data_IF_710690995459
#
_entry.id   IF_710690995459
#
_cell.length_a   1.000
_cell.length_b   1.000
_cell.length_c   1.000
_cell.angle_alpha   90.00
_cell.angle_beta   90.00
_cell.angle_gamma   90.00
#
_symmetry.space_group_name_H-M   'P 1'
#
loop_
_entity.id
_entity.type
_entity.pdbx_description
1 polymer ?
#
# COMPACT_ATOMS: atom_id res chain seq x y z
N UNK A 1 15.68 -18.50 9.35
CA UNK A 1 16.10 -18.18 7.76
C UNK A 1 15.20 -18.83 6.78
N UNK A 2 15.06 -20.01 6.68
CA UNK A 2 13.77 -20.29 5.77
C UNK A 2 12.82 -19.87 5.11
N UNK A 3 11.66 -19.38 6.24
CA UNK A 3 10.36 -18.79 6.06
C UNK A 3 10.68 -17.76 5.19
N UNK A 4 11.68 -16.67 5.19
CA UNK A 4 11.83 -15.06 4.21
C UNK A 4 12.06 -15.86 3.04
N UNK A 5 13.34 -16.99 3.00
CA UNK A 5 12.92 -17.86 1.35
C UNK A 5 12.04 -17.83 0.73
N UNK A 6 11.19 -18.92 1.43
CA UNK A 6 9.39 -19.34 1.11
C UNK A 6 8.78 -17.70 0.70
N UNK A 7 8.88 -16.52 1.40
CA UNK A 7 8.19 -15.37 0.58
C UNK A 7 8.47 -14.59 0.05
N UNK A 8 9.78 -14.60 0.14
CA UNK A 8 10.21 -13.76 -1.10
C UNK A 8 10.27 -15.20 -2.61
N UNK A 9 10.25 -16.23 -2.84
CA UNK A 9 9.73 -17.07 -3.80
C UNK A 9 8.19 -16.68 -4.31
N UNK A 10 7.64 -16.51 -3.60
CA UNK A 10 5.67 -16.38 -3.79
C UNK A 10 5.80 -14.85 -4.27
N UNK A 11 6.71 -13.93 -3.28
CA UNK A 11 6.95 -12.34 -4.05
C UNK A 11 7.20 -12.08 -5.58
N UNK A 12 8.16 -12.90 -5.86
CA UNK A 12 8.81 -13.24 -7.51
C UNK A 12 7.81 -13.28 -8.54
N UNK A 13 6.55 -13.98 -7.50
CA UNK A 13 5.55 -13.99 -8.65
C UNK A 13 4.08 -13.15 -8.91
N UNK A 14 4.36 -12.16 -7.88
CA UNK A 14 3.26 -10.92 -7.92
C UNK A 14 3.72 -10.19 -9.03
N UNK A 15 2.22 -10.37 -9.51
CA UNK A 15 2.39 -9.05 -11.07
C UNK A 15 0.93 -7.90 -10.78
N UNK A 16 0.47 -7.97 -10.15
CA UNK A 16 -0.63 -7.19 -9.58
C UNK A 16 -0.64 -6.71 -7.64
N UNK A 17 -0.24 -5.64 -7.64
CA UNK A 17 -0.95 -5.29 -5.96
C UNK A 17 -1.85 -4.88 -6.04
N UNK A 18 -3.16 -5.23 -5.12
CA UNK A 18 -4.11 -4.33 -4.89
C UNK A 18 -4.50 -4.27 -3.16
N UNK A 19 -4.39 -3.04 -2.98
CA UNK A 19 -4.56 -2.87 -1.21
C UNK A 19 -5.79 -1.85 -1.10
N UNK A 20 -6.30 -2.41 0.20
CA UNK A 20 -7.72 -1.51 1.06
C UNK A 20 -7.13 -0.10 1.17
N UNK A 21 -7.37 0.77 1.57
CA UNK A 21 -7.66 2.13 1.93
C UNK A 21 -7.47 2.24 3.47
N UNK A 22 -8.64 1.97 4.29
CA UNK A 22 -8.43 2.60 5.61
C UNK A 22 -8.04 1.50 6.55
N UNK A 23 -6.99 1.83 7.10
CA UNK A 23 -6.11 1.10 8.14
C UNK A 23 -5.15 0.31 6.93
N UNK A 24 -4.92 0.32 5.81
CA UNK A 24 -4.35 -0.46 5.01
C UNK A 24 -2.89 1.02 4.57
N UNK A 25 -3.22 1.75 4.15
CA UNK A 25 -2.91 3.04 3.57
C UNK A 25 -3.04 3.97 4.26
N UNK A 26 -3.82 4.28 5.26
CA UNK A 26 -4.02 4.92 6.18
C UNK A 26 -4.22 4.15 7.37
N UNK A 27 -4.25 5.37 8.49
CA UNK A 27 -3.84 5.05 10.04
C UNK A 27 -5.08 4.38 10.23
N UNK A 28 -6.33 4.44 9.17
CA UNK A 28 -7.82 4.49 9.96
C UNK A 28 -8.52 5.60 10.20
N UNK A 29 -7.84 6.40 10.56
CA UNK A 29 -8.07 7.77 11.23
C UNK A 29 -8.91 8.39 9.95
N UNK A 30 -10.06 9.13 10.48
CA UNK A 30 -10.74 9.97 9.34
C UNK A 30 -11.05 11.89 9.99
N UNK A 31 -10.72 12.14 9.30
CA UNK A 31 -11.16 14.14 9.44
C UNK A 31 -12.20 14.35 9.26
N UNK A 32 -13.19 14.87 9.92
CA UNK A 32 -14.57 15.53 9.76
C UNK A 32 -14.13 16.87 10.26
N UNK A 33 -14.87 17.35 8.93
CA UNK A 33 -15.53 18.59 8.88
C UNK A 33 -16.88 19.38 9.54
N UNK A 34 -17.08 20.38 9.43
CA UNK A 34 -18.74 20.44 9.65
C UNK A 34 -20.02 19.95 8.38
N UNK A 35 -19.11 19.82 7.31
CA UNK A 35 -20.03 19.48 6.23
C UNK A 35 -19.57 17.81 5.85
N UNK A 36 -18.98 17.44 6.68
CA UNK A 36 -18.76 15.57 6.52
C UNK A 36 -17.31 15.12 6.49
N UNK A 37 -16.61 14.18 6.46
CA UNK A 37 -15.51 14.08 5.95
C UNK A 37 -14.67 14.74 4.60
N UNK A 38 -13.10 14.69 5.11
CA UNK A 38 -12.67 16.12 4.48
C UNK A 38 -11.68 15.63 4.10
N UNK A 39 -10.57 14.79 4.66
CA UNK A 39 -9.17 14.55 4.32
C UNK A 39 -8.84 13.06 4.81
N UNK A 40 -7.88 11.99 4.37
CA UNK A 40 -7.15 11.21 4.89
C UNK A 40 -6.00 11.31 4.84
N UNK A 41 -5.33 10.56 5.77
CA UNK A 41 -3.93 10.93 6.34
C UNK A 41 -2.98 9.51 5.17
N UNK A 42 -2.27 9.67 4.67
CA UNK A 42 -1.47 8.78 3.88
C UNK A 42 -0.09 8.99 4.40
N UNK A 43 0.87 7.75 4.04
CA UNK A 43 2.24 8.02 4.24
C UNK A 43 3.04 7.92 3.10
N UNK A 44 3.61 9.07 3.02
CA UNK A 44 4.64 9.13 1.73
C UNK A 44 5.88 8.18 1.04
N UNK A 45 6.34 7.76 2.27
CA UNK A 45 6.73 6.40 1.61
C UNK A 45 6.52 5.05 1.19
N UNK A 46 5.04 5.04 1.40
CA UNK A 46 4.28 4.06 0.88
C UNK A 46 4.05 4.44 -0.81
N UNK A 47 3.60 6.07 -1.20
CA UNK A 47 3.73 6.40 -2.86
C UNK A 47 5.06 6.14 -2.79
N UNK A 48 6.12 6.05 -2.40
CA UNK A 48 7.11 5.46 -2.87
C UNK A 48 7.63 4.01 -2.93
N UNK A 49 6.97 3.54 -2.52
CA UNK A 49 7.07 1.97 -2.63
C UNK A 49 5.50 1.42 -3.69
N UNK A 50 4.81 2.62 -4.02
CA UNK A 50 4.01 2.35 -5.36
C UNK A 50 4.85 2.47 -6.83
N UNK A 51 5.31 3.49 -6.62
CA UNK A 51 6.12 3.95 -7.91
C UNK A 51 6.90 3.68 -8.25
N UNK A 52 7.96 2.65 -6.37
CA UNK A 52 8.91 1.40 -7.39
C UNK A 52 8.39 0.19 -7.84
N UNK A 53 7.09 -0.18 -7.37
CA UNK A 53 6.48 -1.04 -8.08
C UNK A 53 6.12 -1.63 -9.34
N UNK A 54 5.55 0.31 -10.11
CA UNK A 54 4.96 0.71 -11.12
C UNK A 54 6.43 0.62 -12.32
N UNK A 55 7.32 1.45 -11.62
CA UNK A 55 8.60 1.65 -12.48
C UNK A 55 9.46 -0.25 -12.55
N UNK A 56 8.80 -1.11 -12.17
CA UNK A 56 8.86 -2.34 -12.31
C UNK A 56 8.27 -3.40 -13.12
N UNK A 57 7.12 -2.17 -13.66
CA UNK A 57 5.85 -3.03 -14.18
C UNK A 57 5.77 -4.26 -13.25
N UNK A 58 5.07 -4.04 -12.14
CA UNK A 58 4.10 -4.47 -11.40
C UNK A 58 3.40 -3.39 -11.47
N UNK A 59 1.58 -4.32 -11.71
CA UNK A 59 0.62 -3.14 -11.75
C UNK A 59 -0.27 -3.00 -10.69
N UNK A 60 -0.28 -1.40 -10.18
CA UNK A 60 -1.16 -1.28 -8.69
C UNK A 60 -2.49 -0.63 -8.68
#
# INVERSE_FOLDING_TARGET
MQKNLKIKQKCKKVKLLITDVDGVLTDGGRYYSKEGEVLKKFHVRDGMGVNILLRNNIRT
#
